data_IF_842131691209
#
_entry.id   IF_842131691209
#
_cell.length_a   1.000
_cell.length_b   1.000
_cell.length_c   1.000
_cell.angle_alpha   90.00
_cell.angle_beta   90.00
_cell.angle_gamma   90.00
#
_symmetry.space_group_name_H-M   'P 1'
#
loop_
_entity.id
_entity.type
_entity.pdbx_description
1 polymer ?
#
# COMPACT_ATOMS: atom_id res chain seq x y z
N UNK A 1 10.22 -7.30 0.54
CA UNK A 1 10.42 -8.48 -1.06
C UNK A 1 10.03 -6.98 -1.27
N UNK A 2 8.88 -6.17 -1.37
CA UNK A 2 8.63 -4.93 -2.34
C UNK A 2 9.58 -4.10 -2.01
N UNK A 3 10.34 -3.72 -1.15
CA UNK A 3 11.01 -2.48 -0.78
C UNK A 3 12.67 -2.97 -1.04
N UNK A 4 12.85 -4.33 -1.23
CA UNK A 4 14.08 -4.71 -1.67
C UNK A 4 13.85 -4.71 -3.55
N UNK A 5 12.90 -4.72 -3.80
CA UNK A 5 12.61 -5.02 -5.60
C UNK A 5 12.62 -3.85 -5.91
N UNK A 6 12.39 -2.58 -5.37
CA UNK A 6 12.08 -0.86 -5.83
C UNK A 6 13.44 -0.41 -5.72
N UNK A 7 14.30 -1.04 -4.85
CA UNK A 7 16.06 -0.43 -4.21
C UNK A 7 16.68 -1.50 -5.39
N UNK A 8 16.46 -2.44 -5.84
CA UNK A 8 16.93 -2.77 -7.23
C UNK A 8 17.10 -2.28 -8.20
N UNK A 9 15.49 -1.91 -8.58
CA UNK A 9 15.26 -1.30 -10.02
C UNK A 9 15.41 0.75 -10.07
N UNK A 10 14.96 0.97 -8.51
CA UNK A 10 15.75 2.65 -8.59
C UNK A 10 16.68 2.46 -7.55
N UNK A 11 18.25 2.36 -7.80
CA UNK A 11 19.39 2.18 -6.73
C UNK A 11 19.68 3.63 -6.44
N UNK A 12 18.73 4.53 -5.93
CA UNK A 12 19.35 6.20 -5.15
C UNK A 12 18.88 6.15 -4.76
N UNK A 13 18.92 6.76 -3.11
CA UNK A 13 18.55 7.75 -2.36
C UNK A 13 17.36 8.17 -2.34
N UNK A 14 17.41 8.90 -3.22
CA UNK A 14 16.50 9.87 -4.01
C UNK A 14 15.40 9.88 -4.37
N UNK A 15 15.66 8.51 -4.97
CA UNK A 15 13.57 7.90 -5.57
C UNK A 15 13.17 7.13 -4.46
N UNK A 16 14.01 7.37 -3.32
CA UNK A 16 12.86 6.52 -1.86
C UNK A 16 12.27 7.98 -1.30
N UNK A 17 12.18 9.18 -1.55
CA UNK A 17 12.77 10.30 -0.64
C UNK A 17 10.99 11.32 -1.65
N UNK A 18 10.15 10.26 -2.94
CA UNK A 18 9.61 10.34 -3.55
C UNK A 18 8.49 9.00 -3.35
N UNK A 19 8.73 8.79 -2.89
CA UNK A 19 8.04 7.56 -2.44
C UNK A 19 6.98 8.23 -0.82
N UNK A 20 5.68 8.08 -1.20
CA UNK A 20 5.47 9.15 0.76
C UNK A 20 5.32 7.69 1.88
N UNK A 21 6.26 7.79 2.52
CA UNK A 21 6.15 6.91 3.63
C UNK A 21 4.79 6.94 4.67
N UNK A 22 4.27 5.57 5.12
CA UNK A 22 3.50 5.48 6.12
C UNK A 22 2.30 4.83 5.67
N UNK A 23 1.52 4.72 6.91
CA UNK A 23 0.43 3.06 6.94
C UNK A 23 -0.54 3.85 5.11
N UNK A 24 -0.82 3.22 4.45
CA UNK A 24 -2.01 3.58 3.12
C UNK A 24 -2.57 2.53 3.05
N UNK A 25 -3.34 2.49 2.45
CA UNK A 25 -4.39 1.51 1.46
C UNK A 25 -3.77 2.00 0.10
N UNK A 26 -3.73 0.71 -0.91
CA UNK A 26 -3.61 1.16 -2.13
C UNK A 26 -4.25 2.18 -2.99
N UNK A 27 -3.38 2.69 -3.84
CA UNK A 27 -3.52 4.27 -4.78
C UNK A 27 -5.26 5.67 -3.65
N UNK A 28 -4.40 5.55 -1.88
CA UNK A 28 -4.92 6.28 -1.19
C UNK A 28 -4.60 6.81 -0.60
N UNK A 29 -4.53 7.91 0.72
CA UNK A 29 -4.28 8.50 0.85
C UNK A 29 -4.11 7.69 2.90
N UNK A 30 -3.39 8.07 4.06
CA UNK A 30 -3.40 7.66 5.06
C UNK A 30 -4.48 8.49 5.29
N UNK A 31 -5.22 9.10 5.01
CA UNK A 31 -6.63 9.60 5.20
C UNK A 31 -7.67 8.85 5.35
N UNK A 32 -7.37 7.40 4.03
CA UNK A 32 -8.16 6.58 3.58
C UNK A 32 -8.67 5.02 5.21
N UNK A 33 -7.09 5.05 5.65
CA UNK A 33 -6.95 4.01 7.07
C UNK A 33 -8.09 4.23 7.78
N UNK A 34 -8.66 5.89 8.23
CA UNK A 34 -9.68 6.10 9.38
C UNK A 34 -10.63 5.93 8.85
N UNK A 35 -11.22 5.51 7.07
CA UNK A 35 -12.67 5.79 7.12
C UNK A 35 -13.26 4.33 7.54
N UNK A 36 -12.49 3.26 7.51
CA UNK A 36 -12.56 2.10 7.72
C UNK A 36 -11.83 1.28 8.99
N UNK A 37 -12.50 0.89 10.73
CA UNK A 37 -11.76 0.65 11.38
C UNK A 37 -10.76 -1.12 10.58
N UNK A 38 -11.68 -1.71 9.47
CA UNK A 38 -11.19 -2.67 9.23
C UNK A 38 -9.45 -2.44 8.41
N UNK A 39 -9.57 -1.06 7.73
CA UNK A 39 -8.12 -1.01 6.98
C UNK A 39 -7.01 -0.52 7.99
N UNK A 40 -7.75 -0.20 9.50
CA UNK A 40 -6.20 -0.73 10.45
C UNK A 40 -5.33 -1.78 10.78
N UNK A 41 -6.11 -2.89 10.08
CA UNK A 41 -5.51 -4.14 10.22
C UNK A 41 -5.30 -4.99 9.19
N UNK A 42 -5.24 -4.09 8.15
CA UNK A 42 -4.96 -4.45 6.63
C UNK A 42 -3.70 -3.88 5.72
N UNK A 43 -2.76 -4.22 6.35
CA UNK A 43 -1.71 -3.49 5.47
C UNK A 43 -1.07 -4.28 4.15
N UNK A 44 -1.89 -4.60 3.11
CA UNK A 44 -2.42 -5.51 1.95
C UNK A 44 -1.41 -4.17 1.04
N UNK A 45 0.25 -3.78 0.35
CA UNK A 45 0.50 -2.89 -0.51
C UNK A 45 -0.07 -2.78 -1.92
N UNK A 46 -1.21 -4.26 -1.83
CA UNK A 46 -1.52 -4.02 -3.27
C UNK A 46 -3.08 -3.60 -3.22
N UNK A 47 -3.51 -3.36 -1.96
CA UNK A 47 -4.84 -3.07 -1.47
C UNK A 47 -6.00 -4.33 -2.31
N UNK A 48 -5.68 -5.38 -2.74
CA UNK A 48 -6.79 -6.55 -3.41
C UNK A 48 -7.45 -7.26 -2.10
N UNK A 49 -6.27 -7.25 -1.06
CA UNK A 49 -6.56 -7.45 0.08
C UNK A 49 -8.10 -7.45 1.13
N UNK A 50 -8.03 -6.26 0.75
CA UNK A 50 -8.88 -4.99 1.46
C UNK A 50 -10.52 -5.22 1.61
N UNK A 51 -11.24 -6.87 1.13
CA UNK A 51 -12.44 -7.02 1.41
C UNK A 51 -13.42 -6.53 0.18
N UNK A 52 -13.00 -5.52 -0.21
CA UNK A 52 -13.88 -4.96 -1.59
C UNK A 52 -14.00 -5.43 -2.77
N UNK A 53 -12.97 -6.55 -3.13
CA UNK A 53 -12.59 -7.44 -4.36
C UNK A 53 -13.52 -8.93 -4.08
N UNK A 54 -14.10 -9.05 -3.01
CA UNK A 54 -14.82 -10.26 -2.81
C UNK A 54 -15.54 -10.88 -3.93
N UNK A 55 -16.39 -9.99 -4.81
CA UNK A 55 -16.72 -10.49 -5.55
C UNK A 55 -16.39 -10.97 -6.60
N UNK A 56 -15.50 -10.22 -7.52
CA UNK A 56 -14.34 -11.02 -8.51
C UNK A 56 -13.93 -12.12 -8.26
N UNK A 57 -14.11 -12.79 -6.87
CA UNK A 57 -13.44 -14.32 -6.86
C UNK A 57 -14.69 -15.23 -6.94
N UNK A 58 -15.83 -14.66 -7.29
CA UNK A 58 -16.62 -16.16 -7.52
C UNK A 58 -16.85 -16.12 -8.85
#
# INVERSE_FOLDING_TARGET
MYREIFEELFPVPSAAECVPGGPSVACSSAKAIEWDEAFKTMDDPSGRAVGVHQSAYQ
#
